data_IF_711622257744
#
_entry.id   IF_711622257744
#
_cell.length_a   1.000
_cell.length_b   1.000
_cell.length_c   1.000
_cell.angle_alpha   90.00
_cell.angle_beta   90.00
_cell.angle_gamma   90.00
#
_symmetry.space_group_name_H-M   'P 1'
#
loop_
_entity.id
_entity.type
_entity.pdbx_description
1 polymer ?
#
# COMPACT_ATOMS: atom_id res chain seq x y z
N UNK A 1 -5.51 -8.29 7.21
CA UNK A 1 -4.65 -7.84 8.46
C UNK A 1 -2.98 -8.38 8.81
N UNK A 2 -2.50 -9.28 8.53
CA UNK A 2 -1.33 -9.17 8.47
C UNK A 2 -0.49 -8.77 7.68
N UNK A 3 -1.26 -9.18 6.55
CA UNK A 3 -0.79 -8.72 4.68
C UNK A 3 -0.50 -7.23 4.47
N UNK A 4 -1.82 -6.86 5.65
CA UNK A 4 -1.48 -5.01 5.48
C UNK A 4 -0.47 -4.29 6.52
N UNK A 5 -0.09 -5.43 7.83
CA UNK A 5 0.86 -4.68 8.65
C UNK A 5 2.22 -4.96 7.48
N UNK A 6 2.32 -5.76 7.04
CA UNK A 6 4.09 -6.40 6.59
C UNK A 6 3.74 -5.47 5.16
N UNK A 7 2.74 -4.96 4.73
CA UNK A 7 2.83 -4.48 3.26
C UNK A 7 3.22 -2.69 3.59
N UNK A 8 2.66 -2.04 5.04
CA UNK A 8 2.59 -0.88 5.18
C UNK A 8 4.41 -0.98 5.90
N UNK A 9 5.34 -1.59 6.75
CA UNK A 9 6.10 -1.73 6.67
C UNK A 9 7.12 -1.74 5.63
N UNK A 10 6.74 -2.75 4.83
CA UNK A 10 7.95 -3.18 3.46
C UNK A 10 7.75 -1.37 2.77
N UNK A 11 6.38 -0.78 2.62
CA UNK A 11 6.30 0.55 2.06
C UNK A 11 7.23 1.60 2.67
N UNK A 12 6.95 1.57 4.11
CA UNK A 12 8.00 2.55 5.11
C UNK A 12 9.62 2.46 4.89
N UNK A 13 10.13 1.25 4.49
CA UNK A 13 11.59 1.33 4.39
C UNK A 13 11.84 1.44 3.16
N UNK A 14 10.96 1.04 2.23
CA UNK A 14 11.26 1.31 0.70
C UNK A 14 11.31 3.04 0.39
N UNK A 15 10.00 3.99 1.54
CA UNK A 15 10.05 5.35 1.01
C UNK A 15 11.74 5.87 1.39
N UNK A 16 12.00 5.30 2.30
CA UNK A 16 12.84 6.32 3.19
C UNK A 16 14.47 5.63 2.80
N UNK A 17 14.89 4.03 1.58
CA UNK A 17 15.84 4.18 1.19
C UNK A 17 15.53 3.95 -0.39
N UNK A 18 14.84 4.18 -0.97
CA UNK A 18 14.40 4.00 -2.25
C UNK A 18 13.96 5.01 -2.87
N UNK A 19 12.54 5.15 -2.71
CA UNK A 19 11.36 5.86 -3.26
C UNK A 19 11.76 7.66 -3.03
N UNK A 20 12.46 8.25 -2.00
CA UNK A 20 13.08 9.31 -1.87
C UNK A 20 13.94 9.75 -2.44
N UNK A 21 15.17 9.12 -2.76
CA UNK A 21 16.45 9.04 -3.25
C UNK A 21 16.42 9.14 -4.68
N UNK A 22 15.51 7.76 -5.20
CA UNK A 22 14.90 7.90 -6.71
C UNK A 22 14.50 9.20 -6.77
N UNK A 23 13.26 10.10 -6.33
CA UNK A 23 12.44 11.31 -6.48
C UNK A 23 13.49 12.03 -6.46
N UNK A 24 14.32 12.13 -5.86
CA UNK A 24 15.94 13.50 -6.12
C UNK A 24 16.30 13.22 -7.54
N UNK A 25 17.05 11.91 -7.63
CA UNK A 25 17.63 11.48 -9.02
C UNK A 25 17.07 12.07 -10.44
N UNK A 26 15.45 11.21 -10.09
CA UNK A 26 14.85 11.43 -11.55
C UNK A 26 14.50 12.79 -11.57
N UNK A 27 13.66 13.56 -10.86
CA UNK A 27 13.40 15.31 -10.66
C UNK A 27 14.32 16.11 -10.78
N UNK A 28 15.64 15.52 -10.65
CA UNK A 28 16.97 16.74 -10.29
C UNK A 28 16.25 17.60 -8.89
N UNK A 29 15.39 17.20 -8.03
CA UNK A 29 14.61 18.00 -7.01
C UNK A 29 16.05 18.05 -6.07
N UNK A 30 16.20 18.75 -5.08
CA UNK A 30 17.00 18.86 -3.81
C UNK A 30 16.91 17.74 -2.95
N UNK A 31 17.68 17.33 -2.34
CA UNK A 31 17.52 15.92 -1.45
C UNK A 31 16.74 16.64 0.07
N UNK A 32 15.99 16.15 0.34
CA UNK A 32 15.42 16.04 1.47
C UNK A 32 16.15 15.76 2.63
N UNK A 33 16.21 16.25 3.94
CA UNK A 33 17.19 15.66 5.04
C UNK A 33 16.49 14.59 5.36
N UNK A 34 17.59 13.21 6.20
CA UNK A 34 16.62 11.97 6.52
C UNK A 34 15.62 12.36 7.27
N UNK A 35 15.93 12.99 8.50
CA UNK A 35 14.94 13.39 9.92
C UNK A 35 13.36 14.58 9.18
N UNK A 36 13.53 15.04 7.62
CA UNK A 36 12.06 15.07 7.73
C UNK A 36 11.92 13.85 6.67
N UNK A 37 12.53 12.78 6.05
CA UNK A 37 11.62 11.76 5.29
C UNK A 37 11.55 10.74 6.57
N UNK A 38 12.42 10.96 7.33
CA UNK A 38 11.91 9.88 8.56
C UNK A 38 10.07 10.26 9.15
N UNK A 39 10.48 11.55 9.17
CA UNK A 39 9.29 12.66 9.75
C UNK A 39 7.81 11.73 8.86
N UNK A 40 7.93 12.30 7.25
CA UNK A 40 7.38 12.06 6.98
C UNK A 40 6.62 10.47 6.82
N UNK A 41 7.58 9.45 6.97
CA UNK A 41 7.46 8.26 6.52
C UNK A 41 6.68 7.55 7.36
N UNK A 42 6.76 8.29 8.66
CA UNK A 42 6.37 7.63 9.91
C UNK A 42 4.82 8.55 10.20
N UNK A 43 4.67 9.71 9.82
CA UNK A 43 3.22 10.49 9.86
C UNK A 43 2.19 10.76 9.28
N UNK A 44 3.38 10.14 7.87
CA UNK A 44 1.99 10.49 7.07
C UNK A 44 1.95 9.07 5.97
N UNK A 45 2.91 8.31 5.85
CA UNK A 45 3.09 7.17 4.47
C UNK A 45 3.00 6.09 5.48
N UNK A 46 3.09 5.55 6.79
CA UNK A 46 2.65 4.38 7.60
C UNK A 46 1.28 4.23 7.79
N UNK A 47 0.56 5.36 8.27
CA UNK A 47 -0.81 5.43 8.61
C UNK A 47 -1.76 6.01 7.33
N UNK A 48 -1.33 6.14 6.32
CA UNK A 48 -1.54 6.25 5.05
C UNK A 48 -1.93 4.82 4.54
N UNK A 49 -0.89 3.95 4.51
CA UNK A 49 -0.61 2.35 3.99
C UNK A 49 -1.65 1.58 4.40
N UNK A 50 -1.89 2.14 6.47
CA UNK A 50 -2.31 1.19 7.13
C UNK A 50 -4.07 1.22 6.62
N UNK A 51 -4.41 2.66 6.28
CA UNK A 51 -5.94 2.62 6.67
C UNK A 51 -6.48 2.35 4.99
N UNK A 52 -5.48 2.48 4.14
CA UNK A 52 -5.77 2.36 2.54
C UNK A 52 -6.24 0.59 2.41
N UNK A 53 -4.85 -0.47 3.24
CA UNK A 53 -5.05 -1.81 3.05
C UNK A 53 -6.49 -1.71 3.86
N UNK A 54 -6.96 -1.45 5.09
CA UNK A 54 -8.24 -1.28 5.51
C UNK A 54 -9.71 -1.56 4.35
N UNK A 55 -9.21 0.14 3.16
CA UNK A 55 -10.25 0.54 2.95
C UNK A 55 -10.18 -0.57 1.24
N UNK A 56 -8.96 -1.31 0.94
CA UNK A 56 -9.00 -2.14 0.18
C UNK A 56 -9.48 -3.29 0.39
N UNK A 57 -9.40 -3.58 2.19
CA UNK A 57 -9.72 -5.43 2.57
C UNK A 57 -11.23 -4.93 2.04
N UNK A 58 -12.12 -3.79 2.40
CA UNK A 58 -13.28 -3.90 2.45
C UNK A 58 -14.01 -3.93 1.36
N UNK A 59 -12.88 -3.02 0.27
CA UNK A 59 -13.92 -3.05 -0.80
C UNK A 59 -13.43 -4.75 -1.48
N UNK A 60 -12.49 -5.44 -1.47
CA UNK A 60 -12.42 -6.60 -2.03
C UNK A 60 -12.90 -7.86 -1.09
N UNK A 61 -13.81 -7.64 -0.15
CA UNK A 61 -14.63 -8.82 0.85
C UNK A 61 -15.74 -7.99 -0.36
N UNK A 62 -16.34 -6.97 -0.44
CA UNK A 62 -17.82 -6.88 -1.05
C UNK A 62 -17.34 -7.66 -2.69
N UNK A 63 -16.87 -7.61 -3.72
CA UNK A 63 -16.05 -7.47 -4.41
C UNK A 63 -16.23 -9.30 -4.49
N UNK A 64 -15.44 -9.88 -3.59
CA UNK A 64 -15.29 -11.44 -3.90
C UNK A 64 -16.64 -11.95 -3.61
N UNK A 65 -17.57 -11.47 -2.39
CA UNK A 65 -18.89 -11.99 -2.35
C UNK A 65 -19.77 -11.84 -3.72
N UNK A 66 -19.71 -11.42 -4.45
CA UNK A 66 -20.47 -10.91 -5.37
C UNK A 66 -19.65 -12.41 -6.74
N UNK A 67 -18.34 -12.03 -6.50
CA UNK A 67 -18.24 -12.90 -7.84
C UNK A 67 -18.09 -14.43 -7.66
N UNK A 68 -18.31 -14.80 -5.82
CA UNK A 68 -18.64 -16.09 -5.64
C UNK A 68 -19.73 -16.53 -6.35
N UNK A 69 -20.66 -16.19 -5.94
CA UNK A 69 -21.84 -16.52 -6.46
C UNK A 69 -21.90 -16.65 -7.99
N UNK A 70 -21.45 -16.16 -8.95
CA UNK A 70 -21.34 -16.13 -10.36
C UNK A 70 -20.05 -17.32 -10.45
N UNK A 71 -18.65 -16.95 -10.11
CA UNK A 71 -18.05 -18.40 -10.09
C UNK A 71 -18.69 -19.76 -10.09
N UNK A 72 -19.25 -19.69 -9.14
CA UNK A 72 -19.86 -20.95 -8.60
C UNK A 72 -21.06 -21.32 -9.54
N UNK A 73 -22.05 -20.64 -10.12
CA UNK A 73 -23.26 -20.68 -10.95
C UNK A 73 -22.48 -20.78 -12.06
N UNK A 74 -21.12 -20.59 -12.73
CA UNK A 74 -20.31 -20.80 -13.97
C UNK A 74 -19.90 -22.34 -14.02
N UNK A 75 -18.90 -22.18 -12.69
CA UNK A 75 -18.69 -24.05 -12.66
C UNK A 75 -19.34 -25.06 -12.87
N UNK A 76 -20.89 -24.94 -12.34
CA UNK A 76 -21.79 -25.58 -12.47
C UNK A 76 -22.93 -26.34 -13.66
N UNK A 77 -22.12 -25.28 -14.47
CA UNK A 77 -22.96 -25.08 -16.02
C UNK A 77 -21.47 -25.62 -17.12
N UNK A 78 -20.33 -25.44 -16.70
CA UNK A 78 -19.35 -26.02 -17.52
C UNK A 78 -19.09 -27.65 -17.25
#
# INVERSE_FOLDING_TARGET
MLGTITMALIMSVLNYIIIFPAYTWFLNSPAMSSEVIKTTVVTAILPFNLIKGIVVTIVFVALFSRLKVWVFAKMKNA
#
